data_IF_441224429562
#
_entry.id   IF_441224429562
#
_cell.length_a   1.000
_cell.length_b   1.000
_cell.length_c   1.000
_cell.angle_alpha   90.00
_cell.angle_beta   90.00
_cell.angle_gamma   90.00
#
_symmetry.space_group_name_H-M   'P 1'
#
loop_
_entity.id
_entity.type
_entity.pdbx_description
1 polymer ?
#
# COMPACT_ATOMS: atom_id res chain seq x y z
N UNK A 1 7.18 -26.54 7.90
CA UNK A 1 8.04 -25.40 6.88
C UNK A 1 9.20 -24.98 7.50
N UNK A 2 9.51 -24.63 8.81
CA UNK A 2 10.20 -23.57 9.11
C UNK A 2 10.27 -22.21 8.88
N UNK A 3 9.59 -21.87 8.16
CA UNK A 3 9.49 -20.50 7.27
C UNK A 3 9.06 -19.36 9.06
N UNK A 4 10.27 -18.11 8.45
CA UNK A 4 10.24 -16.86 9.14
C UNK A 4 9.30 -16.17 8.45
N UNK A 5 8.18 -15.43 9.19
CA UNK A 5 6.93 -14.26 8.92
C UNK A 5 8.08 -12.93 8.86
N UNK A 6 8.44 -12.37 8.39
CA UNK A 6 8.78 -11.07 8.23
C UNK A 6 7.36 -9.97 7.75
N UNK A 7 7.19 -9.40 8.51
CA UNK A 7 5.86 -8.39 8.37
C UNK A 7 6.32 -6.72 8.08
N UNK A 8 5.71 -6.13 7.29
CA UNK A 8 5.92 -4.69 6.42
C UNK A 8 5.18 -3.99 7.99
N UNK A 9 5.56 -2.62 7.66
CA UNK A 9 5.24 -1.39 9.26
C UNK A 9 3.71 -1.24 8.89
N UNK A 10 2.74 -1.00 10.01
CA UNK A 10 1.37 -0.79 8.89
C UNK A 10 1.29 0.57 8.14
N UNK A 11 0.39 0.36 7.06
CA UNK A 11 0.32 1.78 6.14
C UNK A 11 1.89 2.06 5.02
N UNK A 12 2.60 1.09 4.76
CA UNK A 12 3.87 1.24 4.50
C UNK A 12 4.09 0.52 3.41
N UNK A 13 3.35 0.41 1.92
CA UNK A 13 2.91 -0.19 1.19
C UNK A 13 4.47 -0.23 0.37
N UNK A 14 5.22 1.06 1.05
CA UNK A 14 6.45 1.01 0.28
C UNK A 14 7.78 0.10 0.59
N UNK A 15 7.23 -0.65 1.54
CA UNK A 15 7.78 -1.73 2.19
C UNK A 15 7.99 -3.11 1.51
N UNK A 16 7.12 -3.22 0.99
CA UNK A 16 6.89 -4.12 -0.01
C UNK A 16 6.29 -3.70 -1.61
N UNK A 17 7.41 -2.59 -2.08
CA UNK A 17 7.56 -1.85 -3.07
C UNK A 17 7.92 -3.01 -4.70
N UNK A 18 8.34 -3.80 -4.59
CA UNK A 18 8.94 -4.32 -5.62
C UNK A 18 7.28 -5.61 -5.89
N UNK A 19 6.29 -6.14 -4.81
CA UNK A 19 5.44 -6.90 -5.54
C UNK A 19 4.23 -5.92 -5.58
N UNK A 20 4.38 -4.63 -5.25
CA UNK A 20 3.35 -3.68 -5.83
C UNK A 20 3.94 -3.28 -6.98
N UNK A 21 5.12 -2.80 -7.42
CA UNK A 21 5.21 -2.49 -8.52
C UNK A 21 5.28 -3.40 -9.89
N UNK A 22 5.14 -4.59 -9.31
CA UNK A 22 4.67 -6.12 -10.23
C UNK A 22 3.10 -6.33 -10.07
N UNK A 23 2.58 -6.07 -9.75
CA UNK A 23 0.97 -5.71 -9.48
C UNK A 23 0.54 -4.95 -10.50
N UNK A 24 0.89 -3.63 -10.63
CA UNK A 24 0.56 -2.25 -11.72
C UNK A 24 1.14 -2.98 -12.84
N UNK A 25 2.27 -3.82 -13.28
CA UNK A 25 2.36 -3.94 -14.49
C UNK A 25 1.37 -4.99 -14.85
N UNK A 26 1.05 -6.52 -13.95
CA UNK A 26 0.28 -7.15 -14.73
C UNK A 26 -1.39 -6.77 -14.85
N UNK A 27 -1.85 -5.77 -13.90
CA UNK A 27 -2.83 -4.93 -13.68
C UNK A 27 -2.85 -4.10 -15.10
N UNK A 28 -1.98 -3.73 -15.73
CA UNK A 28 -1.80 -2.88 -16.98
C UNK A 28 -1.65 -3.62 -18.25
N UNK A 29 -0.82 -5.31 -17.82
CA UNK A 29 -1.32 -6.17 -19.04
C UNK A 29 -2.65 -6.72 -18.81
N UNK A 30 -2.99 -7.02 -18.24
CA UNK A 30 -4.64 -7.60 -17.94
C UNK A 30 -5.19 -7.00 -18.06
N UNK A 31 -5.20 -5.06 -17.94
CA UNK A 31 -6.48 -4.37 -18.71
C UNK A 31 -6.31 -4.83 -20.50
N UNK A 32 -5.11 -4.57 -21.07
CA UNK A 32 -4.54 -4.52 -22.46
C UNK A 32 -5.43 -6.31 -22.75
N UNK A 33 -5.19 -7.18 -22.63
CA UNK A 33 -5.75 -8.23 -22.45
C UNK A 33 -7.26 -8.56 -22.26
N UNK A 34 -8.01 -8.14 -21.41
CA UNK A 34 -9.19 -7.90 -21.52
C UNK A 34 -9.76 -7.11 -22.41
N UNK A 35 -9.20 -5.65 -22.93
CA UNK A 35 -9.96 -5.29 -23.98
C UNK A 35 -9.84 -6.01 -25.21
N UNK A 36 -8.70 -6.83 -25.35
CA UNK A 36 -8.59 -7.40 -26.75
C UNK A 36 -9.44 -9.15 -26.79
N UNK A 37 -9.36 -9.65 -25.77
CA UNK A 37 -9.81 -10.97 -25.16
C UNK A 37 -11.30 -10.98 -24.73
N UNK A 38 -11.95 -10.03 -24.37
CA UNK A 38 -12.71 -9.77 -23.30
C UNK A 38 -12.97 -9.94 -21.84
N UNK A 39 -13.76 -9.73 -21.13
CA UNK A 39 -13.88 -9.67 -19.98
C UNK A 39 -13.63 -10.84 -19.23
N UNK A 40 -13.38 -12.12 -19.81
CA UNK A 40 -12.46 -13.68 -18.91
C UNK A 40 -10.85 -13.25 -19.04
N UNK A 41 -10.64 -12.44 -17.64
CA UNK A 41 -9.52 -12.33 -17.39
C UNK A 41 -8.68 -13.11 -16.99
N UNK A 42 -9.40 -14.47 -16.50
CA UNK A 42 -8.61 -15.66 -15.58
C UNK A 42 -7.74 -16.36 -17.07
N UNK A 43 -8.62 -16.29 -18.29
CA UNK A 43 -8.48 -17.42 -19.28
C UNK A 43 -7.07 -16.42 -19.74
N UNK A 44 -6.94 -14.96 -19.44
CA UNK A 44 -5.43 -14.09 -19.80
C UNK A 44 -4.10 -14.22 -18.86
N UNK A 45 -4.55 -14.61 -17.81
CA UNK A 45 -3.57 -14.74 -16.87
C UNK A 45 -2.29 -15.37 -16.85
N UNK A 46 -2.42 -17.14 -18.09
CA UNK A 46 -1.23 -16.96 -18.26
C UNK A 46 -0.26 -16.81 -18.97
N UNK A 47 -0.81 -15.95 -20.15
CA UNK A 47 -0.52 -14.95 -21.05
C UNK A 47 0.11 -14.42 -20.63
N UNK A 48 -0.25 -13.74 -19.44
CA UNK A 48 0.27 -12.02 -18.56
C UNK A 48 1.47 -12.50 -18.16
N UNK A 49 1.44 -13.95 -17.05
CA UNK A 49 2.70 -14.22 -16.70
C UNK A 49 3.78 -14.85 -17.60
N UNK A 50 3.57 -15.57 -18.58
CA UNK A 50 4.27 -15.82 -19.74
C UNK A 50 5.07 -14.33 -20.33
N UNK A 51 4.48 -13.20 -20.44
CA UNK A 51 4.35 -12.67 -21.44
C UNK A 51 5.70 -11.46 -20.23
N UNK A 52 5.48 -11.61 -18.72
CA UNK A 52 5.97 -10.98 -18.09
C UNK A 52 7.81 -11.62 -17.81
N UNK A 53 7.31 -12.57 -17.79
CA UNK A 53 8.43 -13.75 -17.56
C UNK A 53 9.61 -13.91 -18.69
N UNK A 54 9.35 -13.34 -20.06
CA UNK A 54 9.84 -13.27 -21.02
C UNK A 54 10.12 -12.37 -21.19
N UNK A 55 9.89 -10.87 -21.04
CA UNK A 55 9.80 -9.35 -21.18
C UNK A 55 11.47 -9.14 -20.65
N UNK A 56 11.88 -8.48 -21.12
CA UNK A 56 13.55 -7.97 -20.98
C UNK A 56 13.23 -7.11 -19.28
N UNK A 57 14.38 -7.41 -18.42
CA UNK A 57 14.43 -6.32 -17.36
C UNK A 57 15.30 -5.78 -17.49
N UNK A 58 15.22 -4.37 -17.30
CA UNK A 58 16.85 -3.12 -17.33
C UNK A 58 17.50 -3.74 -16.14
N UNK A 59 16.86 -3.78 -15.17
CA UNK A 59 17.29 -3.81 -13.77
C UNK A 59 18.74 -5.82 -13.95
N UNK A 60 17.90 -6.33 -14.72
CA UNK A 60 18.80 -7.81 -14.64
C UNK A 60 19.76 -8.00 -15.59
N UNK A 61 19.07 -6.49 -16.81
CA UNK A 61 19.83 -6.97 -18.34
C UNK A 61 19.62 -8.03 -19.07
N UNK A 62 18.51 -9.34 -18.29
CA UNK A 62 18.09 -10.27 -19.46
C UNK A 62 16.29 -10.27 -18.69
N UNK A 63 16.16 -11.32 -19.31
CA UNK A 63 14.56 -11.70 -18.71
C UNK A 63 14.42 -12.66 -17.36
N UNK A 64 13.14 -12.47 -17.04
CA UNK A 64 13.60 -12.97 -15.24
C UNK A 64 13.55 -14.82 -15.71
N UNK A 65 13.07 -14.69 -16.95
CA UNK A 65 12.74 -16.70 -17.58
C UNK A 65 14.17 -16.58 -18.20
N UNK A 66 14.98 -16.08 -18.56
CA UNK A 66 16.52 -16.27 -18.04
C UNK A 66 17.29 -16.47 -17.40
N UNK A 67 16.99 -15.49 -16.01
CA UNK A 67 17.87 -15.28 -15.23
C UNK A 67 17.99 -16.36 -13.90
N UNK A 68 16.55 -17.25 -14.41
CA UNK A 68 15.99 -18.52 -13.59
C UNK A 68 16.66 -19.64 -14.30
N UNK A 69 16.39 -20.08 -15.51
CA UNK A 69 16.81 -21.29 -16.24
C UNK A 69 17.17 -21.46 -16.87
N UNK A 70 18.64 -19.81 -17.14
CA UNK A 70 19.56 -19.64 -17.96
C UNK A 70 19.94 -19.74 -19.21
N UNK A 71 18.86 -19.98 -19.96
CA UNK A 71 18.57 -19.85 -21.77
C UNK A 71 17.28 -19.00 -21.67
N UNK A 72 16.94 -18.51 -22.69
CA UNK A 72 15.70 -18.39 -23.47
C UNK A 72 14.61 -18.82 -23.63
N UNK A 73 13.74 -18.53 -23.44
CA UNK A 73 12.67 -19.02 -23.99
C UNK A 73 12.30 -19.14 -25.39
N UNK A 74 11.85 -19.97 -25.46
CA UNK A 74 12.05 -20.66 -26.60
C UNK A 74 10.05 -20.62 -27.21
N UNK A 75 9.89 -19.99 -27.96
CA UNK A 75 8.36 -19.72 -28.28
C UNK A 75 8.31 -19.90 -29.74
N UNK A 76 7.11 -19.99 -30.32
CA UNK A 76 6.87 -20.37 -31.57
C UNK A 76 7.61 -19.48 -32.84
N UNK A 77 7.66 -18.30 -32.23
CA UNK A 77 8.11 -17.31 -32.96
C UNK A 77 9.87 -17.21 -32.85
N UNK A 78 10.62 -17.60 -31.41
CA UNK A 78 12.08 -17.30 -31.63
C UNK A 78 11.86 -19.39 -31.63
N UNK A 79 11.98 -19.88 -32.84
CA UNK A 79 12.33 -21.47 -32.96
C UNK A 79 13.80 -21.11 -33.16
N UNK A 80 14.66 -20.57 -32.93
CA UNK A 80 16.33 -20.41 -33.40
C UNK A 80 17.28 -21.70 -33.30
N UNK A 81 17.12 -21.74 -31.81
CA UNK A 81 17.87 -23.18 -31.33
C UNK A 81 17.19 -24.28 -32.21
N UNK A 82 17.71 -24.92 -33.06
CA UNK A 82 17.54 -26.22 -33.96
C UNK A 82 18.58 -27.08 -33.87
N UNK A 83 19.06 -27.08 -32.39
CA UNK A 83 20.04 -27.60 -32.17
C UNK A 83 19.31 -29.53 -30.48
N UNK A 84 20.07 -30.18 -30.45
CA UNK A 84 20.27 -31.38 -29.67
C UNK A 84 20.27 -30.52 -28.24
N UNK A 85 19.30 -31.06 -27.47
CA UNK A 85 19.26 -30.73 -25.61
C UNK A 85 20.76 -30.68 -25.68
N UNK A 86 21.26 -29.90 -25.26
CA UNK A 86 22.89 -30.44 -24.44
C UNK A 86 22.27 -30.48 -22.89
N UNK A 87 22.36 -32.03 -22.87
CA UNK A 87 22.05 -32.60 -21.30
C UNK A 87 22.95 -31.72 -20.13
N UNK A 88 22.72 -32.20 -18.93
CA UNK A 88 23.28 -31.15 -17.85
C UNK A 88 24.83 -31.24 -17.49
N UNK A 89 26.07 -30.70 -18.47
CA UNK A 89 27.07 -30.50 -17.94
C UNK A 89 27.67 -29.98 -17.25
N UNK A 90 28.84 -29.95 -16.78
CA UNK A 90 29.50 -29.28 -16.09
C UNK A 90 29.93 -27.89 -16.56
N UNK A 91 29.50 -27.78 -18.05
CA UNK A 91 29.48 -26.15 -18.19
C UNK A 91 28.56 -25.01 -18.44
N UNK A 92 27.02 -26.03 -17.99
CA UNK A 92 26.09 -25.14 -17.94
C UNK A 92 26.24 -23.94 -16.29
N UNK A 93 26.61 -25.12 -15.33
CA UNK A 93 26.72 -24.76 -14.30
C UNK A 93 27.27 -23.56 -13.62
N UNK A 94 28.72 -23.89 -14.56
CA UNK A 94 29.63 -22.11 -14.57
C UNK A 94 28.80 -21.44 -15.44
N UNK A 95 27.93 -21.13 -16.28
CA UNK A 95 27.76 -20.50 -16.94
C UNK A 95 26.74 -19.86 -16.21
N UNK A 96 25.47 -20.70 -15.29
CA UNK A 96 24.76 -20.14 -14.46
C UNK A 96 25.35 -19.61 -13.49
N UNK A 97 26.60 -19.84 -12.76
CA UNK A 97 26.88 -19.16 -11.66
C UNK A 97 27.76 -17.79 -12.72
N UNK A 98 28.45 -17.70 -13.42
CA UNK A 98 28.19 -16.40 -14.00
C UNK A 98 27.42 -15.55 -14.43
N UNK A 99 26.64 -16.34 -14.76
CA UNK A 99 25.04 -15.25 -15.00
C UNK A 99 24.54 -14.91 -14.03
N UNK A 100 24.66 -15.78 -12.90
CA UNK A 100 24.37 -15.26 -11.32
C UNK A 100 24.83 -14.42 -10.59
N UNK A 101 26.14 -13.98 -11.21
CA UNK A 101 27.38 -12.92 -10.41
C UNK A 101 26.93 -11.70 -11.35
N UNK A 102 26.46 -11.83 -12.36
CA UNK A 102 26.22 -10.28 -13.33
C UNK A 102 24.88 -9.76 -13.04
N UNK A 103 23.98 -10.78 -12.73
CA UNK A 103 22.45 -10.70 -11.77
C UNK A 103 22.99 -9.60 -10.60
N UNK A 104 23.34 -10.32 -9.91
CA UNK A 104 23.84 -9.68 -8.39
C UNK A 104 24.75 -8.31 -8.87
N UNK A 105 25.41 -7.95 -9.57
CA UNK A 105 25.78 -6.57 -9.72
C UNK A 105 25.38 -5.77 -10.48
N UNK A 106 23.89 -5.90 -11.73
CA UNK A 106 23.38 -5.15 -12.51
C UNK A 106 22.39 -4.70 -11.34
N UNK A 107 21.76 -5.65 -10.23
CA UNK A 107 21.02 -5.30 -9.68
C UNK A 107 21.61 -4.59 -8.27
N UNK A 108 22.72 -4.65 -7.73
CA UNK A 108 23.43 -3.70 -6.66
C UNK A 108 23.41 -2.71 -7.17
N UNK A 109 24.35 -2.50 -8.79
CA UNK A 109 23.94 -0.78 -9.55
C UNK A 109 22.82 -0.06 -9.43
N UNK A 110 21.59 -1.22 -10.17
CA UNK A 110 20.28 -0.46 -10.00
C UNK A 110 19.68 0.10 -9.02
N UNK A 111 19.90 -0.71 -7.69
CA UNK A 111 19.62 -0.30 -6.21
C UNK A 111 19.89 0.95 -6.38
N UNK A 112 21.57 0.75 -6.33
CA UNK A 112 22.29 2.05 -5.56
C UNK A 112 22.16 3.60 -6.20
N UNK A 113 21.38 2.96 -7.70
CA UNK A 113 21.21 4.79 -8.45
C UNK A 113 19.56 4.94 -8.13
N UNK A 114 18.68 3.59 -7.84
CA UNK A 114 17.34 4.12 -7.54
C UNK A 114 16.81 4.67 -6.00
N UNK A 115 18.23 4.32 -5.40
CA UNK A 115 18.66 4.89 -3.88
C UNK A 115 18.92 6.37 -4.44
N UNK A 116 20.36 6.55 -4.58
CA UNK A 116 20.92 7.62 -5.19
C UNK A 116 19.72 8.97 -5.30
N UNK A 117 18.66 8.39 -6.38
CA UNK A 117 17.50 9.33 -6.94
C UNK A 117 16.38 9.38 -5.90
N UNK A 118 15.95 8.25 -5.00
CA UNK A 118 15.14 8.44 -3.87
C UNK A 118 15.94 9.35 -2.64
N UNK A 119 16.85 9.36 -2.48
CA UNK A 119 17.80 9.98 -0.88
C UNK A 119 17.52 11.30 -1.66
N UNK A 120 17.85 11.95 -2.81
CA UNK A 120 17.67 13.23 -3.04
C UNK A 120 16.78 14.07 -2.79
N UNK A 121 15.77 13.61 -2.56
CA UNK A 121 14.45 14.17 -2.63
C UNK A 121 14.04 13.91 -0.90
N UNK A 122 14.41 13.17 -0.24
CA UNK A 122 14.42 13.17 1.17
C UNK A 122 14.79 13.53 2.07
N UNK A 123 13.83 13.75 3.06
CA UNK A 123 14.48 14.76 4.23
C UNK A 123 14.87 13.36 5.63
N UNK A 124 15.62 13.90 6.21
CA UNK A 124 15.87 12.89 6.97
C UNK A 124 15.09 13.61 8.20
N UNK A 125 13.95 12.78 9.13
CA UNK A 125 13.40 13.14 9.97
C UNK A 125 13.65 12.02 11.30
N UNK A 126 14.07 12.58 12.34
CA UNK A 126 14.14 12.07 13.36
C UNK A 126 13.56 12.45 14.91
N UNK A 127 12.73 11.56 15.93
CA UNK A 127 12.37 11.81 16.63
C UNK A 127 12.71 11.30 17.75
N UNK A 128 12.41 11.81 19.26
CA UNK A 128 12.82 11.34 20.12
C UNK A 128 12.02 10.74 21.19
N UNK A 129 12.48 9.65 22.09
CA UNK A 129 11.67 9.45 22.84
C UNK A 129 10.91 10.30 23.89
N UNK A 130 9.62 10.09 24.35
CA UNK A 130 9.01 11.16 24.90
C UNK A 130 8.68 12.52 24.35
N UNK A 131 9.04 12.57 23.21
CA UNK A 131 8.10 13.64 22.43
C UNK A 131 6.99 13.63 21.43
N UNK A 132 6.32 14.45 21.17
CA UNK A 132 4.60 14.41 20.75
C UNK A 132 4.70 14.45 19.56
N UNK A 133 3.83 13.69 18.91
CA UNK A 133 3.78 13.56 17.54
C UNK A 133 2.72 13.20 16.93
N UNK A 134 2.01 13.91 15.78
CA UNK A 134 1.12 13.80 14.83
C UNK A 134 1.16 12.06 14.15
N UNK A 135 -0.18 11.36 14.55
CA UNK A 135 -0.52 10.38 13.45
C UNK A 135 -0.85 10.94 12.18
N UNK A 136 -0.37 10.52 11.10
CA UNK A 136 -0.98 10.63 9.54
C UNK A 136 -2.54 9.92 9.60
N UNK A 137 -3.39 10.21 9.51
CA UNK A 137 -4.75 9.18 8.86
C UNK A 137 -5.42 9.38 7.46
N UNK A 138 -5.05 8.35 6.65
CA UNK A 138 -5.63 8.32 5.25
C UNK A 138 -7.42 8.14 5.14
N UNK A 139 -8.44 9.06 5.13
CA UNK A 139 -9.58 8.39 4.54
C UNK A 139 -9.53 7.75 3.54
N UNK A 140 -9.25 6.45 3.43
CA UNK A 140 -10.00 5.45 2.78
C UNK A 140 -11.23 5.35 2.83
N UNK A 141 -12.09 5.46 1.36
CA UNK A 141 -13.31 4.93 1.66
C UNK A 141 -14.46 6.28 2.43
N UNK A 142 -15.08 7.49 2.04
CA UNK A 142 -15.63 8.49 2.60
C UNK A 142 -17.02 8.41 3.58
N UNK A 143 -16.74 8.02 4.60
CA UNK A 143 -17.51 8.05 6.05
C UNK A 143 -17.16 9.05 7.32
N UNK A 144 -17.61 10.26 7.24
CA UNK A 144 -18.29 10.46 8.08
C UNK A 144 -17.31 10.52 9.57
N UNK A 145 -16.45 10.99 10.15
CA UNK A 145 -15.93 11.37 11.48
C UNK A 145 -15.14 12.54 12.22
N UNK A 146 -15.43 13.86 11.33
CA UNK A 146 -15.21 15.08 11.71
C UNK A 146 -16.13 15.80 11.49
N UNK A 147 -16.44 16.74 12.57
CA UNK A 147 -18.03 17.82 11.76
C UNK A 147 -17.59 18.65 10.54
N UNK A 148 -16.59 18.06 10.11
CA UNK A 148 -16.38 18.91 8.30
C UNK A 148 -16.07 17.79 7.25
N UNK A 149 -16.89 17.03 6.55
CA UNK A 149 -17.07 16.40 5.74
C UNK A 149 -15.80 17.06 4.33
N UNK A 150 -15.35 16.17 3.74
CA UNK A 150 -14.41 16.42 2.24
C UNK A 150 -13.13 17.50 2.69
N UNK A 151 -12.86 18.06 1.72
CA UNK A 151 -11.22 18.58 1.83
C UNK A 151 -10.97 19.22 2.85
N UNK A 152 -11.51 19.16 3.83
CA UNK A 152 -11.19 19.71 5.37
C UNK A 152 -11.18 18.87 6.59
N UNK A 153 -11.48 17.16 6.51
CA UNK A 153 -10.87 16.67 7.61
C UNK A 153 -9.57 16.75 7.91
N UNK A 154 -9.59 16.45 9.12
CA UNK A 154 -8.24 16.68 9.73
C UNK A 154 -7.44 15.04 9.28
N UNK A 155 -5.74 15.75 8.76
CA UNK A 155 -5.19 14.57 7.60
C UNK A 155 -4.42 13.99 9.22
N UNK A 156 -4.07 14.67 10.19
CA UNK A 156 -3.31 14.17 11.63
C UNK A 156 -3.97 14.25 12.58
N UNK A 157 -3.93 13.48 13.62
CA UNK A 157 -4.70 12.72 14.42
C UNK A 157 -3.78 13.09 16.10
N UNK A 158 -4.09 14.14 17.01
CA UNK A 158 -3.69 13.32 18.44
C UNK A 158 -2.18 14.32 18.29
N UNK A 159 -1.84 14.82 19.52
CA UNK A 159 -0.35 14.27 20.16
C UNK A 159 -0.87 13.10 20.58
N UNK A 160 0.07 12.39 20.10
CA UNK A 160 0.90 10.58 20.53
C UNK A 160 1.91 10.83 21.26
N UNK A 161 2.22 10.76 22.38
CA UNK A 161 3.72 10.53 23.25
C UNK A 161 4.15 9.18 22.40
N UNK A 162 5.60 9.32 22.22
CA UNK A 162 6.46 8.44 21.39
C UNK A 162 7.38 7.33 22.23
N UNK A 163 7.00 5.99 22.75
CA UNK A 163 7.24 5.48 24.21
C UNK A 163 8.47 4.51 23.52
N UNK A 164 8.80 4.12 22.64
CA UNK A 164 10.33 3.75 22.20
C UNK A 164 10.42 3.93 20.80
N UNK A 165 11.43 4.01 20.34
CA UNK A 165 12.22 3.67 18.91
C UNK A 165 12.75 2.06 18.98
N UNK A 166 11.51 1.61 17.88
CA UNK A 166 11.53 -0.06 17.38
C UNK A 166 12.69 0.19 16.43
N UNK A 167 12.99 1.29 15.57
CA UNK A 167 14.14 0.96 14.45
C UNK A 167 14.55 2.67 13.75
N UNK A 168 15.66 2.73 13.08
CA UNK A 168 15.64 3.91 12.60
C UNK A 168 14.89 4.56 12.41
N UNK A 169 13.85 4.07 11.80
CA UNK A 169 12.15 4.61 10.61
C UNK A 169 11.44 4.01 10.96
N UNK A 170 11.00 3.57 12.58
CA UNK A 170 9.53 2.84 13.27
C UNK A 170 9.94 2.96 14.90
N UNK A 171 8.55 3.97 14.81
CA UNK A 171 8.49 4.54 16.05
C UNK A 171 6.74 4.03 16.62
N UNK A 172 6.97 3.61 18.00
CA UNK A 172 6.49 2.88 18.97
C UNK A 172 5.46 4.35 19.37
N UNK A 173 3.98 4.09 19.19
CA UNK A 173 3.45 5.55 19.96
C UNK A 173 2.57 5.10 21.46
N UNK A 174 2.32 6.50 22.14
CA UNK A 174 1.18 5.62 23.24
C UNK A 174 -0.40 5.54 22.56
N UNK A 175 -0.62 4.84 22.24
CA UNK A 175 -2.29 4.95 21.84
C UNK A 175 -3.25 4.84 23.05
N UNK A 176 -4.03 5.81 23.15
CA UNK A 176 -5.53 5.51 24.05
C UNK A 176 -6.21 3.93 23.65
N UNK A 177 -7.09 3.83 24.85
CA UNK A 177 -7.44 2.63 24.99
C UNK A 177 -8.97 2.50 23.56
N UNK A 178 -9.19 3.41 23.17
CA UNK A 178 -9.98 3.47 22.19
C UNK A 178 -9.46 3.32 20.58
N UNK A 179 -7.91 3.29 20.95
CA UNK A 179 -7.37 2.99 19.11
C UNK A 179 -6.59 1.49 19.45
N UNK A 180 -6.95 0.91 20.48
CA UNK A 180 -6.13 -0.34 20.80
C UNK A 180 -6.26 -1.66 19.88
N UNK A 181 -7.24 -1.51 18.81
CA UNK A 181 -7.10 -2.27 17.51
C UNK A 181 -6.67 -2.41 16.40
N UNK A 182 -5.71 -0.72 16.64
CA UNK A 182 -4.58 -0.23 15.91
C UNK A 182 -2.98 -0.83 16.38
N UNK A 183 -2.44 -1.42 15.25
CA UNK A 183 -1.19 -1.48 15.92
C UNK A 183 0.07 -0.38 16.21
N UNK A 184 0.35 -0.40 17.31
CA UNK A 184 1.44 0.93 17.76
C UNK A 184 2.74 1.29 16.90
N UNK A 185 3.02 0.67 16.37
CA UNK A 185 4.28 0.72 15.44
C UNK A 185 4.28 1.46 13.95
N UNK A 186 4.70 2.54 14.08
CA UNK A 186 4.43 3.25 12.97
C UNK A 186 5.67 3.63 12.59
N UNK A 187 5.89 3.95 11.12
CA UNK A 187 7.14 4.51 9.95
C UNK A 187 6.79 6.00 10.34
N UNK A 188 8.32 6.85 10.25
CA UNK A 188 8.57 7.99 10.02
C UNK A 188 7.28 8.97 9.40
N UNK A 189 7.28 8.57 7.96
CA UNK A 189 6.45 9.28 6.71
C UNK A 189 4.82 9.30 7.37
N UNK A 190 4.65 8.63 8.40
CA UNK A 190 3.42 9.00 8.91
C UNK A 190 3.22 9.69 10.34
N UNK A 191 4.26 9.78 10.74
CA UNK A 191 4.18 11.38 11.54
C UNK A 191 4.69 12.17 11.86
N UNK A 192 4.07 12.85 12.32
CA UNK A 192 4.74 14.46 12.02
C UNK A 192 5.28 15.62 13.76
N UNK A 193 6.53 15.86 13.99
CA UNK A 193 6.44 16.47 15.14
C UNK A 193 5.47 17.44 15.49
N UNK A 194 4.92 17.50 17.14
CA UNK A 194 4.02 18.61 17.36
C UNK A 194 5.03 20.04 18.09
N UNK A 195 4.82 20.76 17.49
CA UNK A 195 5.64 22.34 17.95
C UNK A 195 5.25 22.51 18.99
N UNK A 196 4.01 22.28 19.22
CA UNK A 196 3.54 23.31 20.52
C UNK A 196 2.38 22.03 21.19
N UNK A 197 1.68 21.65 22.08
CA UNK A 197 0.70 20.95 22.83
C UNK A 197 -0.23 21.72 22.67
N UNK A 198 -1.39 21.91 21.91
CA UNK A 198 -2.58 22.36 22.08
C UNK A 198 -3.21 22.33 23.46
N UNK A 199 -3.33 23.58 24.28
CA UNK A 199 -4.02 23.62 25.59
C UNK A 199 -5.46 23.34 25.24
N UNK A 200 -6.08 23.15 24.44
CA UNK A 200 -7.41 22.45 24.09
C UNK A 200 -7.38 21.48 23.17
N UNK A 201 -7.60 20.43 24.19
CA UNK A 201 -7.70 19.00 23.70
C UNK A 201 -9.42 18.99 23.44
N UNK A 202 -9.44 18.92 21.94
CA UNK A 202 -10.51 18.71 21.64
C UNK A 202 -10.65 16.61 22.13
N UNK A 203 -11.66 16.64 23.03
CA UNK A 203 -11.93 15.17 23.24
C UNK A 203 -12.00 14.31 22.55
N UNK A 204 -11.15 13.12 22.13
CA UNK A 204 -11.44 12.07 21.44
C UNK A 204 -12.63 11.37 21.91
N UNK A 205 -13.72 11.25 22.90
CA UNK A 205 -14.89 10.79 23.11
C UNK A 205 -15.65 10.62 21.92
N UNK A 206 -15.67 9.02 21.85
CA UNK A 206 -16.31 8.62 21.06
C UNK A 206 -15.61 7.99 19.32
N UNK A 207 -14.99 7.53 19.33
CA UNK A 207 -14.50 6.73 17.65
C UNK A 207 -13.68 5.31 18.68
N UNK A 208 -14.53 4.47 18.42
CA UNK A 208 -14.38 3.24 18.76
C UNK A 208 -14.20 2.86 17.36
N UNK A 209 -12.38 2.65 17.10
CA UNK A 209 -11.67 2.45 16.14
C UNK A 209 -11.28 0.91 15.92
N UNK A 210 -11.69 0.02 14.56
CA UNK A 210 -11.41 -1.48 14.22
C UNK A 210 -9.88 -1.34 14.33
N UNK A 211 -9.24 -2.85 14.09
CA UNK A 211 -7.81 -2.78 13.83
C UNK A 211 -7.78 -1.83 12.19
N UNK A 212 -8.27 -1.57 11.78
CA UNK A 212 -7.90 -0.95 10.74
C UNK A 212 -7.68 0.00 10.92
N UNK A 213 -7.90 1.08 11.45
CA UNK A 213 -8.31 2.54 11.39
C UNK A 213 -9.97 2.97 11.07
N UNK A 214 -10.63 1.68 11.25
CA UNK A 214 -12.02 2.31 10.79
C UNK A 214 -13.13 2.03 11.94
N UNK A 215 -14.22 2.60 11.67
CA UNK A 215 -15.56 2.51 12.40
C UNK A 215 -17.12 2.30 11.70
N UNK A 216 -17.72 1.64 12.91
CA UNK A 216 -18.89 1.39 12.08
C UNK A 216 -20.25 2.10 13.04
N UNK A 217 -21.28 2.78 11.91
CA UNK A 217 -22.49 3.46 12.82
C UNK A 217 -23.45 2.66 12.10
N UNK A 218 -24.71 2.52 13.10
CA UNK A 218 -25.74 2.32 12.88
C UNK A 218 -27.07 3.17 13.38
N UNK A 219 -28.11 3.43 12.18
CA UNK A 219 -29.37 4.31 12.75
C UNK A 219 -30.09 4.35 13.88
N UNK A 220 -29.85 5.04 14.71
CA UNK A 220 -31.09 4.96 15.87
C UNK A 220 -32.57 5.15 15.51
N UNK A 221 -33.02 6.32 14.76
CA UNK A 221 -34.22 6.92 14.40
C UNK A 221 -34.16 7.84 13.51
N UNK A 222 -35.50 7.93 12.65
CA UNK A 222 -35.63 8.99 12.11
C UNK A 222 -36.33 10.32 12.40
N UNK A 223 -35.71 11.65 12.83
CA UNK A 223 -36.57 12.68 13.15
C UNK A 223 -37.32 13.73 12.15
N UNK A 224 -37.49 13.47 10.88
CA UNK A 224 -37.63 14.83 10.15
C UNK A 224 -38.29 13.77 8.31
N UNK A 225 -39.06 14.22 7.61
CA UNK A 225 -38.63 14.04 6.46
C UNK A 225 -39.54 15.15 5.57
N UNK A 226 -38.18 15.55 5.17
CA UNK A 226 -38.90 16.98 3.77
C UNK A 226 -38.89 16.25 2.82
N UNK A 227 -39.04 16.76 1.66
CA UNK A 227 -39.38 16.75 -0.03
C UNK A 227 -38.69 17.69 -0.88
N UNK A 228 -37.52 17.37 -1.53
CA UNK A 228 -36.93 17.89 -2.38
C UNK A 228 -37.04 17.83 -3.94
N UNK A 229 -37.39 18.80 -4.06
CA UNK A 229 -38.04 19.37 -5.57
C UNK A 229 -37.01 19.94 -6.81
N UNK A 230 -36.73 18.93 -7.68
CA UNK A 230 -36.59 19.06 -8.71
C UNK A 230 -37.21 20.13 -9.75
N UNK A 231 -36.91 20.29 -11.21
CA UNK A 231 -38.05 20.66 -12.63
C UNK A 231 -38.73 19.67 -12.95
N UNK A 232 -38.60 18.68 -12.69
CA UNK A 232 -38.95 17.29 -13.26
C UNK A 232 -39.62 16.60 -12.05
N UNK A 233 -39.12 16.14 -10.98
CA UNK A 233 -39.36 14.99 -9.85
C UNK A 233 -39.29 15.52 -8.22
N UNK A 234 -40.12 14.57 -7.39
CA UNK A 234 -39.80 15.24 -5.92
C UNK A 234 -39.41 14.17 -5.23
N UNK A 235 -37.91 14.26 -4.48
CA UNK A 235 -37.29 13.47 -4.15
C UNK A 235 -37.55 13.13 -2.47
N UNK A 236 -38.16 12.35 -1.63
CA UNK A 236 -38.40 11.99 -0.36
C UNK A 236 -36.82 11.93 0.47
N UNK A 237 -36.69 12.64 1.16
CA UNK A 237 -35.62 12.93 1.92
C UNK A 237 -35.97 12.76 3.50
N UNK A 238 -34.96 11.93 4.37
CA UNK A 238 -35.55 11.57 5.69
C UNK A 238 -33.95 12.17 6.65
N UNK A 239 -34.43 12.56 7.39
CA UNK A 239 -33.34 13.06 9.01
C UNK A 239 -33.34 12.04 9.66
N UNK A 240 -32.40 11.11 9.84
CA UNK A 240 -31.59 10.30 10.69
C UNK A 240 -30.96 10.69 11.68
N UNK A 241 -31.05 10.28 12.87
CA UNK A 241 -30.41 10.40 14.40
C UNK A 241 -29.19 9.12 14.80
N UNK A 242 -28.34 8.94 14.49
CA UNK A 242 -27.17 7.81 14.42
C UNK A 242 -26.69 7.36 15.59
N UNK A 243 -26.10 6.40 16.29
CA UNK A 243 -25.88 6.15 17.75
C UNK A 243 -24.93 6.61 17.93
N UNK A 244 -23.90 7.55 17.18
CA UNK A 244 -22.95 8.47 18.53
C UNK A 244 -23.63 10.28 18.38
N UNK A 245 -24.44 10.51 17.76
CA UNK A 245 -24.74 11.57 17.36
C UNK A 245 -25.83 12.70 18.44
N UNK A 246 -25.47 13.80 18.58
CA UNK A 246 -27.07 14.53 19.38
C UNK A 246 -28.04 14.75 17.99
N UNK A 247 -28.90 15.24 18.89
CA UNK A 247 -30.31 15.69 18.22
C UNK A 247 -30.01 16.75 17.10
N UNK A 248 -29.21 17.75 17.76
CA UNK A 248 -29.08 19.07 16.79
C UNK A 248 -27.90 18.30 14.90
N UNK A 249 -27.65 17.29 15.30
CA UNK A 249 -26.40 16.39 14.36
C UNK A 249 -27.17 15.77 13.52
N UNK A 250 -28.22 15.22 13.60
CA UNK A 250 -29.17 13.53 12.90
C UNK A 250 -29.25 14.63 11.63
N UNK A 251 -28.90 13.51 10.75
CA UNK A 251 -28.68 13.70 9.11
C UNK A 251 -29.68 13.24 8.47
#
# INVERSE_FOLDING_TARGET
>A
MGTKLDYSTTYHPQTDGQTERVNQLLEDLLRACVLTYGPNWEDSLPFAEFSYNNSYQASIGMSTFQALYGRQCRTPLMWEEAGERQFFGPTMFKEAAKNVAKVRENLRIAQSRQKSYADKCRRELAFDEGEFVYLKVSPLHGTKRFHTRGKLAPRYIGPFMIKQKVGDLAYELELPEHLSGVHPVFHVSQLRKCLRLPEDQISLEAVDLQDNLEYLEYPLQILDRAEKGTRRTRIPVCKVLWSNHSEREAT
#
